data_IF_918693732985
#
_entry.id   IF_918693732985
#
_cell.length_a   1.000
_cell.length_b   1.000
_cell.length_c   1.000
_cell.angle_alpha   90.00
_cell.angle_beta   90.00
_cell.angle_gamma   90.00
#
_symmetry.space_group_name_H-M   'P 1'
#
loop_
_entity.id
_entity.type
_entity.pdbx_description
1 polymer ?
#
# COMPACT_ATOMS: atom_id res chain seq x y z
N UNK A 1 -37.87 30.13 40.15
CA UNK A 1 -37.12 28.52 40.77
C UNK A 1 -38.21 27.47 40.03
N UNK A 2 -37.95 26.06 39.30
CA UNK A 2 -36.54 25.25 39.44
C UNK A 2 -36.03 25.41 38.32
N UNK A 3 -35.01 25.04 37.73
CA UNK A 3 -33.92 23.74 37.57
C UNK A 3 -34.23 23.23 36.27
N UNK A 4 -33.79 22.72 35.55
CA UNK A 4 -32.39 21.96 35.01
C UNK A 4 -32.86 20.65 34.91
N UNK A 5 -32.16 20.26 34.05
CA UNK A 5 -31.30 19.14 33.07
C UNK A 5 -32.14 18.67 32.16
N UNK A 6 -31.57 18.80 30.69
CA UNK A 6 -30.37 18.20 30.11
C UNK A 6 -30.20 16.57 30.48
N UNK A 7 -30.71 15.95 29.35
CA UNK A 7 -29.65 15.13 28.97
C UNK A 7 -30.96 14.16 27.66
N UNK A 8 -30.16 13.89 27.02
CA UNK A 8 -30.69 13.40 25.90
C UNK A 8 -31.18 11.12 25.17
N UNK A 9 -32.02 11.03 25.01
CA UNK A 9 -32.11 9.61 25.17
C UNK A 9 -33.05 9.75 23.85
N UNK A 10 -32.47 9.64 22.38
CA UNK A 10 -33.38 8.89 21.23
C UNK A 10 -31.91 7.50 21.21
N UNK A 11 -32.49 6.29 21.59
CA UNK A 11 -32.41 4.85 20.98
C UNK A 11 -32.16 4.90 19.92
N UNK A 12 -31.61 5.13 19.18
CA UNK A 12 -31.34 4.60 17.63
C UNK A 12 -30.67 3.54 17.61
N UNK A 13 -31.61 2.34 17.28
CA UNK A 13 -30.95 1.24 17.18
C UNK A 13 -29.53 1.14 16.28
N UNK A 14 -28.49 0.81 16.88
CA UNK A 14 -27.40 0.91 16.36
C UNK A 14 -27.31 -0.52 15.70
N UNK A 15 -28.08 -0.83 14.55
CA UNK A 15 -27.82 -2.02 13.63
C UNK A 15 -26.32 -2.34 14.06
N UNK A 16 -25.55 -3.70 15.04
CA UNK A 16 -24.64 -4.57 15.19
C UNK A 16 -24.36 -4.86 13.44
N UNK A 17 -23.09 -3.93 12.79
CA UNK A 17 -23.07 -4.26 11.81
C UNK A 17 -22.35 -5.83 11.04
N UNK A 18 -23.50 -6.48 10.26
CA UNK A 18 -23.08 -7.57 9.53
C UNK A 18 -21.42 -7.67 9.63
N UNK A 19 -21.51 -8.83 10.11
CA UNK A 19 -19.83 -9.14 9.90
C UNK A 19 -19.13 -10.05 8.62
N UNK A 20 -19.22 -8.86 8.10
CA UNK A 20 -18.22 -9.02 6.70
C UNK A 20 -16.85 -9.13 7.18
N UNK A 21 -16.70 -10.59 7.13
CA UNK A 21 -15.50 -11.17 6.44
C UNK A 21 -15.07 -10.60 5.44
N UNK A 22 -14.51 -8.98 5.88
CA UNK A 22 -13.44 -8.70 4.17
C UNK A 22 -12.14 -10.00 4.45
N UNK A 23 -13.01 -10.39 2.90
CA UNK A 23 -11.61 -11.41 2.51
C UNK A 23 -10.71 -10.70 2.31
N UNK A 24 -9.72 -10.14 3.26
CA UNK A 24 -8.23 -9.55 2.66
C UNK A 24 -7.41 -10.09 1.81
N UNK A 25 -7.60 -9.95 0.85
CA UNK A 25 -6.45 -10.76 -0.34
C UNK A 25 -5.46 -10.76 0.02
N UNK A 26 -4.03 -11.71 0.30
CA UNK A 26 -2.56 -11.13 0.52
C UNK A 26 -2.46 -10.33 -0.33
N UNK A 27 -2.55 -9.69 -1.28
CA UNK A 27 -2.21 -8.22 -1.80
C UNK A 27 -2.97 -7.09 -0.59
N UNK A 28 -3.97 -6.86 -0.09
CA UNK A 28 -4.31 -5.79 0.23
C UNK A 28 -4.06 -6.27 1.84
N UNK A 29 -3.42 -6.88 2.47
CA UNK A 29 -2.64 -6.83 3.75
C UNK A 29 -1.18 -6.43 3.14
N UNK A 30 -0.69 -6.69 1.96
CA UNK A 30 0.75 -6.10 2.12
C UNK A 30 0.44 -4.75 1.18
N UNK A 31 -0.67 -4.36 0.68
CA UNK A 31 -1.10 -2.47 0.56
C UNK A 31 -1.12 -1.88 2.10
N UNK A 32 -1.76 -2.44 2.79
CA UNK A 32 -2.17 -1.76 4.15
C UNK A 32 -0.81 -1.61 4.70
N UNK A 33 0.02 -3.06 4.77
CA UNK A 33 1.53 -2.89 5.55
C UNK A 33 2.38 -1.63 5.05
N UNK A 34 2.28 -1.64 3.20
CA UNK A 34 3.25 -0.94 2.56
C UNK A 34 2.62 0.64 2.93
N UNK A 35 1.73 1.04 2.87
CA UNK A 35 1.11 2.64 2.89
C UNK A 35 1.59 2.96 4.97
N UNK A 36 1.58 2.04 5.49
CA UNK A 36 1.55 2.13 7.03
C UNK A 36 3.48 1.64 7.42
N UNK A 37 3.91 1.55 6.50
CA UNK A 37 5.18 1.36 6.66
C UNK A 37 6.24 2.60 6.86
N UNK A 38 7.35 2.51 7.83
CA UNK A 38 7.85 3.87 7.96
C UNK A 38 9.75 3.46 8.16
N UNK A 39 9.69 2.31 7.23
CA UNK A 39 11.09 2.06 7.64
C UNK A 39 11.95 1.38 6.19
N UNK A 40 12.51 0.45 5.78
CA UNK A 40 13.06 -0.18 5.05
C UNK A 40 11.96 -1.24 4.68
N UNK A 41 11.81 -2.04 3.38
CA UNK A 41 10.97 -2.59 3.34
C UNK A 41 11.80 -3.83 2.33
N UNK A 42 11.04 -5.03 2.90
CA UNK A 42 12.04 -6.20 1.66
C UNK A 42 11.96 -6.09 -0.14
N UNK A 43 13.01 -6.09 -0.32
CA UNK A 43 12.71 -6.19 -1.97
C UNK A 43 11.86 -7.54 -2.87
N UNK A 44 11.57 -8.28 -2.28
CA UNK A 44 10.90 -9.29 -2.27
C UNK A 44 9.22 -9.22 -2.59
N UNK A 45 8.92 -8.18 -1.24
CA UNK A 45 7.47 -7.89 -0.96
C UNK A 45 7.30 -6.68 -2.11
N UNK A 46 8.11 -5.76 -1.94
CA UNK A 46 7.75 -4.42 -3.24
C UNK A 46 7.82 -5.01 -4.43
N UNK A 47 8.26 -6.00 -4.81
CA UNK A 47 7.83 -6.87 -5.85
C UNK A 47 6.34 -7.27 -6.10
N UNK A 48 6.31 -7.98 -4.89
CA UNK A 48 4.90 -8.92 -5.29
C UNK A 48 4.26 -8.03 -5.30
N UNK A 49 4.21 -6.95 -4.15
CA UNK A 49 3.02 -5.60 -4.17
C UNK A 49 3.28 -5.09 -6.00
N UNK A 50 4.26 -4.89 -6.56
CA UNK A 50 3.96 -4.37 -7.85
C UNK A 50 3.54 -5.10 -8.46
N UNK A 51 3.84 -6.03 -8.75
CA UNK A 51 2.93 -7.35 -9.83
C UNK A 51 1.48 -7.44 -9.17
N UNK A 52 0.98 -7.05 -8.27
CA UNK A 52 -0.06 -7.13 -7.54
C UNK A 52 -0.75 -5.94 -8.43
N UNK A 53 -0.18 -5.23 -8.21
CA UNK A 53 -1.15 -3.75 -8.71
C UNK A 53 -1.08 -3.59 -10.47
N UNK A 54 -0.44 -5.05 -10.89
CA UNK A 54 -0.37 -4.84 -11.87
C UNK A 54 0.94 -4.64 -13.38
N UNK A 55 1.83 -4.21 -11.95
CA UNK A 55 2.94 -4.26 -12.36
C UNK A 55 3.83 -5.42 -13.19
N UNK A 56 4.36 -5.48 -14.69
CA UNK A 56 5.03 -6.13 -15.09
C UNK A 56 6.85 -5.93 -14.84
N UNK A 57 7.90 -6.56 -14.29
CA UNK A 57 9.03 -6.25 -14.00
C UNK A 57 10.12 -6.87 -15.39
N UNK A 58 10.90 -5.89 -15.83
CA UNK A 58 11.63 -5.73 -17.13
C UNK A 58 13.03 -5.64 -16.49
N UNK A 59 14.03 -6.71 -16.95
CA UNK A 59 15.51 -6.45 -16.74
C UNK A 59 15.86 -5.65 -17.67
N UNK A 60 16.48 -4.48 -17.60
CA UNK A 60 17.46 -3.49 -18.60
C UNK A 60 18.84 -4.30 -18.82
N UNK A 61 19.35 -5.19 -19.51
CA UNK A 61 20.70 -5.49 -19.89
C UNK A 61 21.72 -4.52 -19.42
N UNK A 62 22.30 -5.12 -18.10
CA UNK A 62 23.62 -4.51 -17.46
C UNK A 62 22.98 -4.05 -16.10
N UNK A 63 22.97 -4.94 -15.23
CA UNK A 63 23.67 -4.30 -13.98
C UNK A 63 22.01 -4.62 -13.15
N UNK A 64 22.06 -4.06 -11.68
CA UNK A 64 21.36 -4.46 -10.77
C UNK A 64 19.84 -3.57 -11.08
N UNK A 65 19.70 -2.87 -12.25
CA UNK A 65 18.85 -2.19 -12.89
C UNK A 65 17.86 -2.42 -13.01
N UNK A 66 16.19 -2.73 -12.86
CA UNK A 66 15.27 -3.24 -12.49
C UNK A 66 13.92 -2.35 -12.79
N UNK A 67 13.19 -2.33 -14.21
CA UNK A 67 12.03 -1.63 -14.28
C UNK A 67 10.69 -2.25 -14.24
N UNK A 68 9.49 -1.55 -13.60
CA UNK A 68 8.81 -2.28 -12.97
C UNK A 68 7.94 -1.40 -14.58
N UNK A 69 6.82 -1.91 -15.25
CA UNK A 69 6.07 -1.25 -16.14
C UNK A 69 4.59 -1.59 -15.95
N UNK A 70 3.66 -0.31 -15.16
CA UNK A 70 2.21 -1.06 -15.46
C UNK A 70 1.70 -0.57 -17.40
N UNK A 71 1.13 -2.15 -17.28
CA UNK A 71 0.78 -2.15 -18.82
C UNK A 71 -0.64 -1.72 -18.87
N UNK A 72 -1.46 -0.79 -17.54
CA UNK A 72 -2.42 -0.21 -18.04
C UNK A 72 -2.45 1.21 -17.86
N UNK A 73 -1.70 1.58 -17.02
CA UNK A 73 -1.55 2.59 -16.83
C UNK A 73 -0.61 3.80 -17.70
N UNK A 74 0.75 2.43 -18.11
CA UNK A 74 1.96 2.55 -18.51
C UNK A 74 2.93 3.75 -17.58
N UNK A 75 2.92 3.95 -16.34
CA UNK A 75 3.63 4.15 -15.33
C UNK A 75 4.53 3.37 -15.14
N UNK A 76 5.81 4.04 -15.32
CA UNK A 76 6.89 2.74 -14.92
C UNK A 76 8.02 3.40 -13.76
N UNK A 77 8.25 2.53 -12.90
CA UNK A 77 8.68 2.89 -11.45
C UNK A 77 10.36 1.94 -12.35
N UNK A 78 11.70 2.86 -11.34
CA UNK A 78 12.82 2.30 -11.65
C UNK A 78 13.48 1.69 -10.71
N UNK A 79 13.52 0.60 -10.34
CA UNK A 79 14.42 0.04 -9.00
C UNK A 79 15.42 0.08 -9.13
N UNK A 80 16.35 0.45 -8.25
CA UNK A 80 18.21 -0.40 -8.18
C UNK A 80 17.71 -1.78 -7.40
N UNK A 81 18.39 -2.76 -7.91
CA UNK A 81 18.13 -3.81 -6.62
C UNK A 81 19.24 -3.87 -5.98
N UNK A 82 19.21 -3.75 -4.59
CA UNK A 82 20.57 -3.20 -3.57
C UNK A 82 21.17 -5.09 -3.56
N UNK A 83 22.78 -4.28 -4.15
CA UNK A 83 23.81 -4.92 -3.88
C UNK A 83 24.33 -4.66 -2.48
N UNK A 84 25.36 -6.18 -1.79
CA UNK A 84 24.19 -6.89 -1.57
C UNK A 84 22.70 -6.37 -0.33
N UNK A 85 21.64 -6.36 -0.42
CA UNK A 85 20.69 -5.83 0.50
C UNK A 85 19.86 -6.07 0.12
N UNK A 86 18.94 -7.01 1.45
CA UNK A 86 17.76 -7.90 0.69
C UNK A 86 16.76 -6.47 1.06
N UNK A 87 16.95 -5.58 1.11
CA UNK A 87 15.86 -4.10 1.53
C UNK A 87 16.04 -3.69 0.74
N UNK A 88 15.16 -2.79 0.51
CA UNK A 88 15.43 -1.25 -0.04
C UNK A 88 14.84 -0.41 0.98
N UNK A 89 15.93 0.98 1.27
CA UNK A 89 15.64 1.70 1.38
C UNK A 89 14.85 2.87 1.93
N UNK A 90 14.32 3.38 2.70
CA UNK A 90 13.22 4.03 2.99
C UNK A 90 13.00 5.24 2.19
N UNK A 91 13.68 5.72 1.43
CA UNK A 91 13.78 7.02 0.49
C UNK A 91 12.96 6.41 -0.87
N UNK A 92 13.63 5.21 -1.06
CA UNK A 92 13.18 4.46 -2.26
C UNK A 92 11.82 4.11 -1.49
N UNK A 93 11.54 3.34 -0.99
CA UNK A 93 9.98 2.97 -0.92
C UNK A 93 9.02 4.03 -0.53
N UNK A 94 9.61 5.67 -0.19
CA UNK A 94 8.62 6.46 0.10
C UNK A 94 8.17 7.20 -1.09
N UNK A 95 9.00 7.19 -2.12
CA UNK A 95 9.19 7.59 -3.60
C UNK A 95 8.53 7.00 -3.84
N UNK A 96 8.68 5.10 -4.55
CA UNK A 96 7.41 4.65 -4.78
C UNK A 96 6.06 4.66 -3.49
N UNK A 97 6.26 4.98 -2.80
CA UNK A 97 4.86 5.29 -2.59
C UNK A 97 3.89 5.98 -2.59
N UNK A 98 4.89 7.37 -3.14
CA UNK A 98 4.09 8.68 -3.20
C UNK A 98 3.94 8.21 -4.96
N UNK A 99 4.50 7.94 -5.69
CA UNK A 99 4.06 8.02 -7.00
C UNK A 99 2.96 6.94 -7.29
N UNK A 100 2.43 6.11 -6.54
CA UNK A 100 2.01 4.67 -6.78
C UNK A 100 0.37 5.84 -5.97
N UNK A 101 0.25 6.37 -4.58
CA UNK A 101 -0.37 7.68 -4.65
C UNK A 101 -1.11 8.10 -5.18
N UNK A 102 -0.33 8.85 -6.01
CA UNK A 102 -0.46 9.72 -7.28
C UNK A 102 -0.89 9.39 -8.53
N UNK A 103 -1.05 8.02 -8.74
CA UNK A 103 -1.56 7.08 -9.72
C UNK A 103 -3.29 6.54 -9.24
N UNK A 104 -3.23 6.89 -8.07
CA UNK A 104 -4.30 6.20 -7.89
C UNK A 104 -4.74 4.85 -6.99
N UNK A 105 -3.20 4.26 -7.13
CA UNK A 105 -3.07 2.59 -7.27
C UNK A 105 -3.64 1.99 -5.64
N UNK A 106 -2.92 3.16 -4.82
CA UNK A 106 -2.96 3.11 -3.21
C UNK A 106 -3.36 4.73 -2.99
#
# INVERSE_FOLDING_TARGET
MDACDYFSVACGRVSWNRHEKVFMSKLDRLIQEFRQCRGPFPYKELVRLLVGLGYTERATGGGSRRRFMNSVTGHIIRLHEPHPGTEVKFYVVKDVRNSLIEQGLI
#
